data_IF_916031439575
#
_entry.id   IF_916031439575
#
_cell.length_a   1.000
_cell.length_b   1.000
_cell.length_c   1.000
_cell.angle_alpha   90.00
_cell.angle_beta   90.00
_cell.angle_gamma   90.00
#
_symmetry.space_group_name_H-M   'P 1'
#
loop_
_entity.id
_entity.type
_entity.pdbx_description
1 polymer ?
#
# COMPACT_ATOMS: atom_id res chain seq x y z
N UNK A 1 -7.19 15.81 -17.93
CA UNK A 1 -7.69 16.25 -16.41
C UNK A 1 -8.50 15.84 -15.93
N UNK A 2 -8.63 14.46 -15.05
CA UNK A 2 -9.33 13.74 -14.52
C UNK A 2 -9.31 13.75 -13.04
N UNK A 3 -9.04 14.62 -12.36
CA UNK A 3 -8.86 15.13 -10.95
C UNK A 3 -10.04 16.27 -10.78
N UNK A 4 -10.98 15.59 -9.85
CA UNK A 4 -12.43 16.94 -9.17
C UNK A 4 -11.87 17.29 -8.25
N UNK A 5 -10.80 17.00 -7.53
CA UNK A 5 -10.38 17.88 -5.96
C UNK A 5 -8.54 17.62 -5.89
N UNK A 6 -8.17 18.90 -5.35
CA UNK A 6 -6.37 18.78 -5.06
C UNK A 6 -6.28 18.98 -3.95
N UNK A 7 -5.86 18.24 -3.26
CA UNK A 7 -5.24 18.63 -1.54
C UNK A 7 -3.79 18.71 -1.64
N UNK A 8 -2.87 20.31 -1.84
CA UNK A 8 -1.57 19.95 -2.19
C UNK A 8 -1.15 19.73 -0.55
N UNK A 9 0.24 19.20 -0.52
CA UNK A 9 0.63 19.15 0.25
C UNK A 9 2.14 19.74 0.29
N UNK A 10 2.72 20.34 1.61
CA UNK A 10 4.04 21.00 1.74
C UNK A 10 5.25 20.14 1.65
N UNK A 11 4.86 18.62 2.07
CA UNK A 11 6.13 18.01 2.16
C UNK A 11 5.90 16.32 1.75
N UNK A 12 6.32 15.42 1.94
CA UNK A 12 6.53 14.26 1.23
C UNK A 12 5.79 13.69 2.16
N UNK A 13 6.47 13.58 3.59
CA UNK A 13 5.67 12.84 4.86
C UNK A 13 4.24 12.87 4.67
N UNK A 14 4.12 14.49 4.95
CA UNK A 14 2.46 15.31 4.83
C UNK A 14 1.27 14.78 3.73
N UNK A 15 1.90 14.41 2.57
CA UNK A 15 1.71 14.15 1.50
C UNK A 15 0.91 12.44 1.65
N UNK A 16 1.95 11.92 1.83
CA UNK A 16 1.68 10.51 2.01
C UNK A 16 0.70 10.03 3.57
N UNK A 17 0.74 10.67 4.68
CA UNK A 17 0.00 10.88 5.56
C UNK A 17 -1.39 11.48 5.01
N UNK A 18 -1.55 11.82 4.26
CA UNK A 18 -2.88 12.51 3.67
C UNK A 18 -3.31 11.49 2.35
N UNK A 19 -2.92 10.87 2.03
CA UNK A 19 -3.40 9.39 1.19
C UNK A 19 -4.06 8.32 1.83
N UNK A 20 -2.99 8.13 3.47
CA UNK A 20 -3.01 7.16 4.59
C UNK A 20 -4.93 7.21 5.19
N UNK A 21 -5.00 8.07 5.49
CA UNK A 21 -5.68 9.26 5.94
C UNK A 21 -6.94 9.36 5.16
N UNK A 22 -6.92 9.34 4.07
CA UNK A 22 -8.29 9.28 3.17
C UNK A 22 -8.59 7.60 2.53
N UNK A 23 -7.76 6.61 2.31
CA UNK A 23 -8.37 5.50 1.93
C UNK A 23 -8.36 4.70 2.87
N UNK A 24 -9.59 3.73 2.38
CA UNK A 24 -10.03 2.68 2.88
C UNK A 24 -9.29 1.50 2.97
N UNK A 25 -8.49 0.96 1.70
CA UNK A 25 -7.52 0.51 1.61
C UNK A 25 -6.62 0.86 0.56
N UNK A 26 -5.55 0.30 0.45
CA UNK A 26 -4.43 0.65 -0.79
C UNK A 26 -4.13 0.10 -2.03
N UNK A 27 -3.45 -0.02 -2.95
CA UNK A 27 -3.27 -0.56 -3.96
C UNK A 27 -1.29 0.21 -4.32
N UNK A 28 -1.00 -0.58 -4.15
CA UNK A 28 0.72 -0.35 -4.90
C UNK A 28 0.64 -1.21 -6.55
N UNK A 29 0.75 -0.45 -7.39
CA UNK A 29 -0.07 -0.78 -8.64
C UNK A 29 2.17 -0.24 -8.99
N UNK A 30 2.82 -0.93 -10.43
CA UNK A 30 4.44 -0.38 -10.51
C UNK A 30 4.36 1.02 -10.63
N UNK A 31 5.72 0.53 -9.71
CA UNK A 31 6.49 2.46 -9.83
C UNK A 31 7.72 1.98 -9.23
N UNK A 32 8.27 3.72 -8.72
CA UNK A 32 9.22 3.89 -8.69
C UNK A 32 9.27 3.90 -7.16
N UNK A 33 10.62 4.47 -6.17
CA UNK A 33 11.09 4.66 -5.17
C UNK A 33 10.07 5.77 -4.73
N UNK A 34 9.57 6.70 -5.15
CA UNK A 34 7.99 7.15 -5.09
C UNK A 34 7.08 6.26 -3.84
N UNK A 35 6.57 5.45 -4.84
CA UNK A 35 5.79 4.54 -4.88
C UNK A 35 5.95 3.34 -3.77
N UNK A 36 7.17 3.03 -3.75
CA UNK A 36 7.84 2.08 -2.85
C UNK A 36 7.95 3.13 -1.38
N UNK A 37 8.17 4.03 -1.08
CA UNK A 37 7.74 4.91 0.12
C UNK A 37 6.44 4.77 0.60
N UNK A 38 5.41 5.09 -0.14
CA UNK A 38 4.41 4.99 -0.04
C UNK A 38 4.02 3.17 0.40
N UNK A 39 4.27 2.78 0.00
CA UNK A 39 3.82 1.22 0.05
C UNK A 39 4.62 0.70 1.37
N UNK A 40 6.18 0.74 1.68
CA UNK A 40 6.46 0.42 2.75
C UNK A 40 5.84 1.46 3.91
N UNK A 41 5.03 2.60 3.96
CA UNK A 41 4.69 3.21 5.06
C UNK A 41 3.39 2.70 5.26
N UNK A 42 2.30 2.35 4.39
CA UNK A 42 1.09 1.77 4.39
C UNK A 42 1.86 -0.07 5.29
N UNK A 43 2.31 -0.83 4.71
CA UNK A 43 3.23 -1.73 5.40
C UNK A 43 3.29 -1.61 6.72
N UNK A 44 3.79 -0.24 7.48
CA UNK A 44 4.69 -0.41 8.58
C UNK A 44 3.64 -0.56 9.42
N UNK A 45 2.36 0.26 8.90
CA UNK A 45 1.25 0.47 9.47
C UNK A 45 0.28 -1.09 9.87
N UNK A 46 0.24 -1.74 8.94
CA UNK A 46 0.05 -3.21 9.10
C UNK A 46 1.00 -3.90 10.34
N UNK A 47 1.92 -4.04 9.39
CA UNK A 47 3.15 -4.84 10.95
C UNK A 47 3.41 -4.30 12.14
N UNK A 48 2.97 -2.88 12.36
CA UNK A 48 2.58 -2.54 14.27
C UNK A 48 1.48 -3.68 14.72
N UNK A 49 0.69 -4.08 13.58
CA UNK A 49 -0.49 -5.40 14.25
C UNK A 49 -1.52 -4.59 15.43
N UNK A 50 -1.16 -2.97 15.44
CA UNK A 50 -2.66 -2.70 16.59
C UNK A 50 -3.51 -1.42 16.21
N UNK A 51 -4.10 -2.64 14.99
CA UNK A 51 -5.11 -1.38 14.66
C UNK A 51 -5.33 -0.39 13.43
N UNK A 52 -3.96 0.19 13.19
CA UNK A 52 -3.53 1.28 13.53
C UNK A 52 -3.47 1.52 11.20
N UNK A 53 -3.36 0.47 10.51
CA UNK A 53 -3.33 0.28 9.11
C UNK A 53 -4.73 0.15 8.34
N UNK A 54 -4.83 0.35 7.43
CA UNK A 54 -6.23 -0.60 6.27
C UNK A 54 -4.84 -1.49 5.32
N UNK A 55 -6.11 -1.82 4.74
CA UNK A 55 -6.11 -3.40 3.95
C UNK A 55 -4.51 -2.96 2.68
N UNK A 56 -3.73 -3.46 2.47
CA UNK A 56 -2.49 -3.27 1.51
C UNK A 56 -2.35 -4.42 0.65
N UNK A 57 -2.68 -4.04 -0.88
CA UNK A 57 -2.90 -4.57 -1.90
C UNK A 57 -1.44 -4.03 -2.93
N UNK A 58 -0.60 -5.51 -3.46
CA UNK A 58 0.40 -4.25 -4.29
C UNK A 58 -0.12 -5.68 -5.89
N UNK A 59 0.14 -5.07 -7.16
CA UNK A 59 0.93 -5.77 -8.03
C UNK A 59 1.87 -6.79 -7.46
N UNK A 60 1.96 -7.99 -8.54
CA UNK A 60 3.11 -8.47 -8.29
C UNK A 60 4.16 -8.62 -8.60
N UNK A 61 4.50 -7.32 -9.73
CA UNK A 61 5.63 -6.84 -9.99
C UNK A 61 6.46 -6.50 -8.24
N UNK A 62 5.79 -6.24 -7.64
CA UNK A 62 6.84 -5.83 -6.10
C UNK A 62 7.52 -7.11 -5.59
N UNK A 63 6.92 -8.61 -5.71
CA UNK A 63 6.86 -9.74 -5.25
C UNK A 63 8.39 -9.90 -5.48
N UNK A 64 9.32 -9.07 -6.45
CA UNK A 64 10.72 -9.43 -7.26
C UNK A 64 11.17 -9.23 -6.54
N UNK A 65 10.64 -7.70 -5.49
CA UNK A 65 11.59 -7.24 -4.36
C UNK A 65 11.48 -7.19 -3.00
N UNK A 66 10.31 -7.36 -2.68
CA UNK A 66 9.84 -7.46 -1.35
C UNK A 66 9.99 -8.78 -1.36
N UNK A 67 10.99 -9.76 -0.42
CA UNK A 67 11.50 -11.17 0.13
C UNK A 67 11.92 -10.81 1.68
N UNK A 68 11.44 -12.32 2.25
CA UNK A 68 11.42 -12.22 3.50
C UNK A 68 12.92 -11.89 3.54
N UNK A 69 13.92 -11.17 4.43
CA UNK A 69 15.23 -11.36 4.65
C UNK A 69 15.30 -10.63 6.01
N UNK A 70 16.09 -10.83 6.95
CA UNK A 70 16.92 -10.92 8.66
C UNK A 70 15.92 -10.80 9.25
N UNK A 71 15.21 -9.30 9.64
CA UNK A 71 13.86 -9.19 10.74
C UNK A 71 12.56 -9.46 9.57
N UNK A 72 12.63 -9.01 8.38
CA UNK A 72 11.60 -8.84 8.08
C UNK A 72 10.94 -10.70 7.55
N UNK A 73 9.90 -10.91 8.48
CA UNK A 73 9.55 -12.47 8.49
C UNK A 73 8.46 -13.10 7.02
N UNK A 74 8.48 -13.63 6.55
CA UNK A 74 7.29 -14.19 5.63
C UNK A 74 6.17 -13.78 6.02
N UNK A 75 5.58 -14.00 7.35
CA UNK A 75 4.20 -13.48 8.03
C UNK A 75 3.87 -12.08 7.71
N UNK A 76 5.44 -11.27 7.44
CA UNK A 76 5.13 -10.01 8.07
C UNK A 76 5.37 -9.72 5.85
N UNK A 77 5.82 -10.23 4.92
CA UNK A 77 5.15 -10.57 3.65
C UNK A 77 3.62 -10.61 3.66
N UNK A 78 2.94 -11.77 4.40
CA UNK A 78 1.90 -12.29 4.27
C UNK A 78 0.72 -10.92 4.48
N UNK A 79 1.29 -9.60 5.20
CA UNK A 79 0.39 -8.42 5.07
C UNK A 79 -0.12 -7.78 4.22
N UNK A 80 0.70 -8.13 2.65
CA UNK A 80 0.28 -7.83 1.98
C UNK A 80 -0.55 -8.66 0.46
N UNK A 81 -1.49 -8.11 -0.08
CA UNK A 81 -2.36 -8.71 -0.17
C UNK A 81 -2.28 -8.90 -2.03
N UNK A 82 -1.90 -9.34 -2.67
CA UNK A 82 -1.86 -9.82 -4.32
C UNK A 82 -2.55 -9.85 -5.02
N UNK A 83 -2.84 -8.62 -5.85
CA UNK A 83 -3.42 -7.97 -7.15
C UNK A 83 -3.21 -7.63 -8.13
N UNK A 84 -3.31 -9.35 -8.98
CA UNK A 84 -2.89 -9.82 -10.41
C UNK A 84 -3.74 -9.12 -11.84
N UNK A 85 -5.18 -8.63 -11.37
CA UNK A 85 -5.81 -8.75 -12.51
C UNK A 85 -7.23 -7.89 -11.63
N UNK A 86 -7.91 -7.68 -12.39
CA UNK A 86 -9.27 -6.93 -12.39
C UNK A 86 -10.39 -7.68 -11.40
N UNK A 87 -10.03 -8.76 -11.62
CA UNK A 87 -10.96 -10.25 -10.32
C UNK A 87 -10.68 -9.92 -9.40
N UNK A 88 -9.06 -9.88 -8.83
CA UNK A 88 -8.20 -9.71 -7.42
C UNK A 88 -9.01 -8.38 -7.19
N UNK A 89 -8.84 -7.35 -7.95
CA UNK A 89 -9.13 -6.05 -7.69
C UNK A 89 -10.32 -5.88 -6.95
N UNK A 90 -11.79 -6.66 -7.73
CA UNK A 90 -12.90 -6.74 -7.27
C UNK A 90 -13.07 -7.00 -6.41
N UNK A 91 -12.60 -7.96 -5.79
CA UNK A 91 -12.52 -9.01 -4.67
C UNK A 91 -11.81 -8.37 -3.32
N UNK A 92 -10.61 -8.09 -3.60
CA UNK A 92 -9.95 -6.47 -2.77
C UNK A 92 -11.23 -5.28 -2.27
N UNK A 93 -11.83 -4.99 -3.37
CA UNK A 93 -12.49 -3.93 -3.02
C UNK A 93 -13.85 -4.05 -2.43
N UNK A 94 -14.66 -5.26 -2.29
CA UNK A 94 -15.38 -5.23 -1.60
C UNK A 94 -15.12 -6.22 -0.21
N UNK A 95 -13.51 -6.44 0.08
CA UNK A 95 -13.23 -6.74 1.38
C UNK A 95 -12.79 -5.04 2.26
N UNK A 96 -13.15 -4.09 1.74
CA UNK A 96 -12.89 -2.99 2.47
C UNK A 96 -13.93 -2.70 2.88
#
# INVERSE_FOLDING_TARGET
PYVDLELPAATLPERIGRLLDLGAGYLALPGGVGTLAELTLAWNLLYLRRGLGRPLAVDPYWLSLLKAHEEIAPEDLALLQVVADEEDLRAFLRSL
#
